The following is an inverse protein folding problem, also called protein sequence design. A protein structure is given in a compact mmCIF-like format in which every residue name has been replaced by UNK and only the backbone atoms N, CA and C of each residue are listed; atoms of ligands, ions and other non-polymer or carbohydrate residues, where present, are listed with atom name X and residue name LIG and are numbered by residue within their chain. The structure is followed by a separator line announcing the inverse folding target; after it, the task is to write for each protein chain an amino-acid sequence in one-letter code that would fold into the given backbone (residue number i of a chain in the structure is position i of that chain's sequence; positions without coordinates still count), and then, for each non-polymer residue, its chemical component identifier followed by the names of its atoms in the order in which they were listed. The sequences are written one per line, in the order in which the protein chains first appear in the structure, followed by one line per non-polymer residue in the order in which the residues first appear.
data_IF_077866597872
#
_entry.id   IF_077866597872
#
_cell.length_a   1.000
_cell.length_b   1.000
_cell.length_c   1.000
_cell.angle_alpha   90.00
_cell.angle_beta   90.00
_cell.angle_gamma   90.00
#
_symmetry.space_group_name_H-M   'P 1'
#
loop_
_entity.id
_entity.type
_entity.pdbx_description
1 polymer ?
#
# COMPACT_ATOMS: atom_id res chain seq x y z
N UNK A 1 -2.94 52.17 -48.94
CA UNK A 1 -2.37 52.67 -48.05
C UNK A 1 -2.53 52.72 -46.75
N UNK A 2 -3.70 52.73 -46.24
CA UNK A 2 -3.75 52.65 -44.96
C UNK A 2 -3.60 51.22 -43.85
N UNK A 3 -3.91 50.37 -45.01
CA UNK A 3 -3.52 48.77 -44.20
C UNK A 3 -2.15 48.55 -43.99
N UNK A 4 -1.60 49.44 -44.89
CA UNK A 4 0.11 48.81 -44.26
C UNK A 4 0.79 49.48 -42.95
N UNK A 5 -0.34 50.70 -42.65
CA UNK A 5 0.18 51.76 -41.30
C UNK A 5 0.38 50.56 -40.12
N UNK A 6 -1.15 50.56 -40.36
CA UNK A 6 -1.87 49.80 -39.30
C UNK A 6 -1.23 48.17 -38.55
N UNK A 7 -0.79 47.68 -39.58
CA UNK A 7 0.22 46.12 -39.61
C UNK A 7 1.36 46.48 -38.94
N UNK A 8 1.70 47.63 -39.04
CA UNK A 8 2.67 48.24 -38.90
C UNK A 8 3.22 48.66 -37.65
N UNK A 9 2.41 49.80 -36.87
CA UNK A 9 1.66 49.42 -35.50
C UNK A 9 1.65 48.16 -34.86
N UNK A 10 1.02 47.44 -35.09
CA UNK A 10 0.93 46.16 -34.47
C UNK A 10 1.53 45.52 -34.25
N UNK A 11 3.05 45.28 -34.94
CA UNK A 11 4.25 44.96 -34.70
C UNK A 11 4.75 45.81 -34.11
N UNK A 12 5.22 46.80 -34.18
CA UNK A 12 6.03 47.71 -33.09
C UNK A 12 4.92 47.91 -31.71
N UNK A 13 3.99 47.60 -31.31
CA UNK A 13 3.30 47.09 -30.13
C UNK A 13 3.71 45.67 -29.81
N UNK A 14 3.77 44.82 -30.47
CA UNK A 14 4.24 43.62 -29.85
C UNK A 14 5.82 43.72 -29.46
N UNK A 15 6.77 44.34 -30.35
CA UNK A 15 8.01 44.77 -29.84
C UNK A 15 7.95 45.25 -28.76
N UNK A 16 7.31 46.14 -28.55
CA UNK A 16 7.48 47.00 -26.93
C UNK A 16 6.58 45.60 -26.02
N UNK A 17 6.17 44.95 -25.92
CA UNK A 17 5.40 44.22 -25.05
C UNK A 17 6.76 42.92 -25.05
N UNK A 18 7.21 42.53 -25.95
CA UNK A 18 8.12 41.39 -25.63
C UNK A 18 9.66 42.20 -24.94
N UNK A 19 9.74 43.47 -25.26
CA UNK A 19 10.92 44.09 -24.85
C UNK A 19 10.35 44.32 -22.85
N UNK A 20 9.38 44.55 -22.17
CA UNK A 20 8.79 44.37 -21.08
C UNK A 20 9.32 43.44 -20.92
N UNK A 21 9.05 41.95 -21.41
CA UNK A 21 9.08 40.76 -20.98
C UNK A 21 10.76 40.17 -20.55
N UNK A 22 12.05 41.32 -21.30
CA UNK A 22 13.25 41.48 -21.54
C UNK A 22 13.74 41.71 -19.73
N UNK A 23 13.10 41.97 -18.92
CA UNK A 23 13.43 42.58 -17.66
C UNK A 23 13.78 41.17 -16.24
N UNK A 24 13.36 39.87 -16.89
CA UNK A 24 13.44 39.11 -15.87
C UNK A 24 14.78 39.27 -15.36
N UNK A 25 15.46 39.37 -14.58
CA UNK A 25 16.66 39.69 -14.35
C UNK A 25 17.13 37.76 -14.54
N UNK A 26 17.92 36.95 -14.45
CA UNK A 26 18.65 35.68 -14.77
C UNK A 26 18.68 35.59 -13.35
N UNK A 27 18.97 36.68 -12.34
CA UNK A 27 19.51 36.60 -11.18
C UNK A 27 18.08 35.90 -10.29
N UNK A 28 17.27 36.55 -10.30
CA UNK A 28 15.57 36.30 -10.20
C UNK A 28 14.95 34.89 -10.55
N UNK A 29 15.09 34.61 -11.58
CA UNK A 29 15.39 33.00 -12.00
C UNK A 29 16.08 32.15 -10.81
N UNK A 30 17.38 32.41 -11.12
CA UNK A 30 18.29 31.77 -9.84
C UNK A 30 17.34 31.32 -8.30
N UNK A 31 17.42 32.49 -8.03
CA UNK A 31 16.74 32.65 -6.36
C UNK A 31 15.35 31.80 -6.71
N UNK A 32 14.79 31.64 -7.30
CA UNK A 32 13.54 31.34 -7.31
C UNK A 32 13.40 29.70 -7.59
N UNK A 33 14.49 29.48 -8.95
CA UNK A 33 14.74 28.01 -8.78
C UNK A 33 15.31 27.27 -7.42
N UNK A 34 16.08 28.08 -7.04
CA UNK A 34 16.86 27.90 -5.49
C UNK A 34 15.90 27.41 -4.43
N UNK A 35 14.50 28.19 -4.25
CA UNK A 35 13.69 27.98 -2.90
C UNK A 35 12.78 27.19 -3.80
N UNK A 36 12.04 26.76 -4.93
CA UNK A 36 11.53 25.82 -5.38
C UNK A 36 12.57 23.99 -5.47
N UNK A 37 13.72 24.12 -5.18
CA UNK A 37 14.40 23.06 -5.20
C UNK A 37 14.80 22.83 -3.60
N UNK A 38 15.02 23.57 -2.55
CA UNK A 38 14.40 23.52 -1.26
C UNK A 38 13.10 22.83 -0.94
N UNK A 39 12.15 23.40 -1.35
CA UNK A 39 10.69 23.35 -1.34
C UNK A 39 10.51 21.68 -1.65
N UNK A 40 10.58 21.64 -2.96
CA UNK A 40 10.44 20.01 -3.54
C UNK A 40 10.89 19.18 -2.62
N UNK A 41 12.48 19.57 -2.15
CA UNK A 41 13.07 18.39 -1.41
C UNK A 41 12.02 18.02 0.04
N UNK A 42 11.80 19.16 0.99
CA UNK A 42 10.73 19.02 2.05
C UNK A 42 9.73 18.14 1.62
N UNK A 43 8.90 18.53 0.75
CA UNK A 43 7.30 17.86 0.29
C UNK A 43 7.31 16.88 -0.01
N UNK A 44 8.61 15.70 -0.73
CA UNK A 44 8.90 14.91 -0.72
C UNK A 44 8.94 13.71 0.33
N UNK A 45 9.53 14.16 1.20
CA UNK A 45 10.05 13.29 2.32
C UNK A 45 8.81 13.23 3.42
N UNK A 46 7.72 14.53 3.65
CA UNK A 46 6.50 14.64 3.74
C UNK A 46 5.57 14.21 3.35
N UNK A 47 5.69 14.04 2.04
CA UNK A 47 4.65 12.88 1.02
C UNK A 47 4.82 11.33 1.36
N UNK A 48 5.83 10.95 1.16
CA UNK A 48 6.54 9.72 1.34
C UNK A 48 6.28 9.21 2.75
N UNK A 49 6.34 9.96 3.99
CA UNK A 49 5.99 9.90 5.45
C UNK A 49 4.40 9.27 5.26
N UNK A 50 3.61 10.47 4.67
CA UNK A 50 2.03 10.26 4.46
C UNK A 50 1.65 8.89 3.69
N UNK A 51 2.53 8.49 2.65
CA UNK A 51 1.63 7.68 2.21
C UNK A 51 2.37 6.16 2.82
N UNK A 52 3.66 6.08 3.48
CA UNK A 52 3.69 5.06 4.28
C UNK A 52 2.85 4.89 5.26
N UNK A 53 2.36 6.35 5.55
CA UNK A 53 1.41 6.01 6.98
C UNK A 53 0.13 4.92 6.36
N UNK A 54 -0.67 5.50 5.34
CA UNK A 54 -1.91 5.36 5.09
C UNK A 54 -1.88 3.86 4.58
N UNK A 55 -0.40 3.23 3.67
CA UNK A 55 -0.26 1.80 3.73
C UNK A 55 -0.08 1.19 4.69
N UNK A 56 0.30 1.80 5.56
CA UNK A 56 0.32 0.96 7.22
C UNK A 56 -1.26 0.56 7.60
N UNK A 57 -2.02 1.91 7.44
CA UNK A 57 -3.74 2.21 8.11
C UNK A 57 -4.07 0.76 7.58
N UNK A 58 -4.13 1.32 6.41
CA UNK A 58 -5.17 0.07 5.00
C UNK A 58 -4.66 -1.16 5.14
N UNK A 59 -3.17 -1.53 5.31
CA UNK A 59 -2.93 -3.00 5.91
C UNK A 59 -3.27 -3.32 6.82
N UNK A 60 -3.09 -2.93 8.13
CA UNK A 60 -4.18 -3.02 9.91
C UNK A 60 -5.71 -3.28 9.17
N UNK A 61 -6.36 -2.72 8.55
CA UNK A 61 -7.92 -2.29 8.63
C UNK A 61 -8.05 -3.62 7.89
N UNK A 62 -7.16 -4.35 6.62
CA UNK A 62 -7.31 -5.63 5.82
C UNK A 62 -7.12 -6.64 6.85
N UNK A 63 -6.07 -6.76 7.31
CA UNK A 63 -5.58 -7.98 8.41
C UNK A 63 -6.84 -8.09 9.32
N UNK A 64 -7.68 -6.70 9.68
CA UNK A 64 -8.26 -6.78 10.88
C UNK A 64 -9.97 -7.78 9.90
N UNK A 65 -10.32 -6.89 9.12
CA UNK A 65 -11.15 -7.53 8.31
C UNK A 65 -11.00 -9.08 7.83
N UNK A 66 -9.85 -9.50 7.29
CA UNK A 66 -9.09 -11.08 7.27
C UNK A 66 -9.17 -11.74 8.71
N UNK A 67 -9.24 -10.95 9.99
CA UNK A 67 -9.84 -11.94 10.99
C UNK A 67 -10.46 -12.07 11.20
N UNK A 68 -11.65 -11.31 11.13
CA UNK A 68 -13.40 -11.32 11.75
C UNK A 68 -13.68 -12.59 11.03
N UNK A 69 -13.02 -12.38 9.54
CA UNK A 69 -13.72 -13.47 8.91
C UNK A 69 -13.57 -14.95 8.76
N UNK A 70 -12.43 -15.07 9.09
CA UNK A 70 -11.69 -16.25 9.95
C UNK A 70 -12.74 -17.06 10.91
N UNK A 71 -12.78 -15.64 12.28
CA UNK A 71 -13.00 -15.78 12.99
C UNK A 71 -14.48 -16.66 13.14
N UNK A 72 -15.57 -16.12 12.13
CA UNK A 72 -16.61 -15.83 11.38
C UNK A 72 -16.61 -17.42 10.68
N UNK A 73 -16.01 -17.78 9.81
CA UNK A 73 -15.81 -18.80 8.88
C UNK A 73 -15.58 -20.29 9.69
N UNK A 74 -14.69 -20.09 10.69
CA UNK A 74 -14.00 -20.99 11.16
C UNK A 74 -14.51 -21.53 12.62
N UNK A 75 -14.43 -20.74 13.52
CA UNK A 75 -14.57 -20.83 14.94
C UNK A 75 -15.56 -21.94 15.15
N UNK A 76 -16.69 -22.36 14.45
CA UNK A 76 -17.69 -23.04 14.71
C UNK A 76 -17.38 -24.34 14.72
N UNK A 77 -16.48 -24.61 13.40
CA UNK A 77 -15.75 -26.02 13.44
C UNK A 77 -14.50 -26.08 14.15
N UNK A 78 -14.10 -25.75 15.25
CA UNK A 78 -13.35 -25.91 16.10
C UNK A 78 -11.97 -26.01 15.69
N UNK A 79 -11.37 -25.91 14.31
CA UNK A 79 -10.28 -26.14 13.88
C UNK A 79 -10.18 -24.98 12.78
N UNK A 80 -9.21 -24.59 12.27
CA UNK A 80 -8.75 -23.59 11.29
C UNK A 80 -7.59 -24.70 10.13
N UNK A 81 -8.01 -23.40 8.82
CA UNK A 81 -7.36 -23.69 8.00
C UNK A 81 -6.17 -24.37 7.93
N UNK A 82 -5.19 -25.61 7.88
CA UNK A 82 -3.81 -25.39 7.02
C UNK A 82 -3.40 -24.61 6.72
N UNK A 83 -2.07 -24.12 6.48
CA UNK A 83 -1.62 -23.00 5.28
C UNK A 83 -1.35 -23.69 4.06
N UNK A 84 -1.88 -23.28 3.16
CA UNK A 84 -1.70 -23.65 1.95
C UNK A 84 -1.03 -22.24 0.77
N UNK A 85 -0.14 -22.67 -0.01
CA UNK A 85 0.65 -21.65 -0.81
C UNK A 85 -0.17 -20.80 -1.44
N UNK A 86 0.28 -19.11 -1.10
CA UNK A 86 -0.64 -17.86 -2.32
C UNK A 86 0.29 -17.38 -3.40
N UNK A 87 1.66 -18.04 -3.43
CA UNK A 87 2.30 -17.07 -4.46
C UNK A 87 1.61 -16.75 -5.95
N UNK A 88 0.79 -17.57 -6.06
CA UNK A 88 0.66 -17.76 -7.58
C UNK A 88 -1.20 -17.10 -7.51
N UNK A 89 -1.68 -16.27 -6.81
CA UNK A 89 -2.84 -16.30 -6.25
C UNK A 89 -3.02 -14.73 -6.62
N UNK A 90 -3.89 -14.25 -7.75
CA UNK A 90 -3.70 -12.72 -8.17
C UNK A 90 -5.17 -12.24 -8.03
N UNK A 91 -5.41 -10.75 -7.49
CA UNK A 91 -6.51 -10.13 -7.29
C UNK A 91 -7.74 -10.72 -8.59
N UNK A 92 -7.33 -10.35 -9.67
CA UNK A 92 -8.08 -10.73 -10.27
C UNK A 92 -8.63 -12.65 -10.68
N UNK A 93 -7.32 -13.28 -10.19
CA UNK A 93 -7.98 -14.70 -10.52
C UNK A 93 -8.47 -15.10 -8.84
N UNK A 94 -8.61 -14.78 -7.91
CA UNK A 94 -8.81 -15.19 -6.49
C UNK A 94 -9.91 -15.89 -6.47
N UNK A 95 -10.98 -14.64 -6.46
CA UNK A 95 -12.17 -15.68 -6.71
C UNK A 95 -12.64 -17.25 -7.02
N UNK A 96 -11.80 -17.20 -8.52
CA UNK A 96 -12.27 -18.43 -9.16
C UNK A 96 -11.04 -19.10 -9.09
N UNK A 97 -9.76 -19.24 -8.29
CA UNK A 97 -8.52 -19.90 -7.50
C UNK A 97 -9.11 -21.58 -7.08
N UNK A 98 -8.72 -22.62 -7.61
CA UNK A 98 -9.21 -23.78 -7.38
C UNK A 98 -8.08 -23.96 -5.74
N UNK A 99 -7.26 -23.22 -5.55
CA UNK A 99 -6.66 -23.12 -4.02
C UNK A 99 -7.63 -23.34 -2.89
N UNK A 100 -6.80 -24.11 -2.26
CA UNK A 100 -7.59 -24.14 -0.55
C UNK A 100 -7.29 -23.51 0.50
N UNK A 101 -6.57 -22.80 0.08
CA UNK A 101 -6.24 -21.53 0.64
C UNK A 101 -6.95 -20.80 1.85
N UNK A 102 -7.37 -20.44 2.87
CA UNK A 102 -8.28 -20.02 3.73
C UNK A 102 -8.54 -18.53 3.30
N UNK A 103 -7.57 -17.87 2.71
CA UNK A 103 -7.48 -16.16 2.13
C UNK A 103 -8.93 -16.37 0.99
N UNK A 104 -8.44 -17.91 -0.08
CA UNK A 104 -9.61 -17.72 -1.14
C UNK A 104 -10.66 -18.22 -0.82
N UNK A 105 -10.68 -19.34 0.23
CA UNK A 105 -12.10 -19.63 0.83
C UNK A 105 -12.80 -18.41 1.15
N UNK A 106 -12.78 -17.45 2.27
CA UNK A 106 -13.11 -16.36 2.69
C UNK A 106 -13.39 -15.01 1.25
N UNK A 107 -12.52 -15.20 0.03
CA UNK A 107 -13.42 -14.18 -0.83
C UNK A 107 -14.88 -14.77 -1.55
N UNK A 108 -14.37 -16.14 -1.89
CA UNK A 108 -15.56 -17.07 -2.56
C UNK A 108 -17.09 -17.05 -1.84
N UNK A 109 -16.66 -17.19 0.06
CA UNK A 109 -17.42 -17.17 0.41
C UNK A 109 -18.40 -15.96 0.80
N UNK A 110 -17.57 -13.94 -0.14
CA UNK A 110 -17.99 -13.45 0.12
C UNK A 110 -17.61 -12.65 1.39
N UNK A 111 -16.89 -13.07 2.47
CA UNK A 111 -16.34 -12.75 4.11
C UNK A 111 -15.73 -11.79 3.45
N UNK A 112 -14.76 -11.45 2.67
CA UNK A 112 -13.96 -9.99 2.25
C UNK A 112 -13.77 -9.93 1.16
N UNK A 113 -13.57 -9.26 0.38
CA UNK A 113 -13.52 -8.55 -1.32
C UNK A 113 -11.94 -9.24 -1.66
N UNK A 114 -12.01 -9.40 -2.71
CA UNK A 114 -10.14 -9.34 -3.10
C UNK A 114 -9.49 -8.76 -3.44
N UNK A 115 -9.70 -7.13 -2.43
CA UNK A 115 -8.59 -6.12 -2.58
C UNK A 115 -8.40 -6.39 -0.77
N UNK A 116 -9.28 -7.01 -0.26
CA UNK A 116 -8.90 -6.83 1.01
C UNK A 116 -7.75 -8.12 1.88
N UNK A 117 -7.91 -8.69 0.69
CA UNK A 117 -7.03 -10.12 0.97
C UNK A 117 -5.98 -10.28 0.35
N UNK A 118 -5.02 -8.88 -0.08
CA UNK A 118 -3.96 -8.47 -0.33
C UNK A 118 -2.99 -7.46 0.37
N UNK A 119 -1.66 -7.85 0.65
CA UNK A 119 -1.08 -7.03 1.27
C UNK A 119 -0.75 -5.89 0.56
N UNK A 120 -0.70 -4.72 1.02
CA UNK A 120 -0.31 -3.54 0.38
C UNK A 120 0.91 -3.20 0.04
N UNK A 121 2.27 -3.76 0.85
CA UNK A 121 3.38 -3.31 0.28
C UNK A 121 4.23 -4.94 -0.08
N UNK A 122 3.79 -6.10 -0.50
CA UNK A 122 4.20 -7.43 -1.42
C UNK A 122 3.42 -6.99 -2.05
N UNK A 123 1.79 -6.77 -2.26
CA UNK A 123 1.03 -7.05 -3.52
C UNK A 123 1.08 -8.78 -3.43
N UNK A 124 1.12 -9.24 -2.34
CA UNK A 124 0.47 -11.09 -2.24
C UNK A 124 -0.40 -10.87 -1.57
N UNK A 125 -1.14 -12.11 -1.49
CA UNK A 125 -2.52 -12.45 -1.37
C UNK A 125 -2.05 -12.96 0.52
N UNK A 126 -2.23 -12.77 1.54
CA UNK A 126 -2.24 -12.66 2.96
C UNK A 126 -2.47 -14.25 3.25
N UNK A 127 -1.08 -14.81 3.35
CA UNK A 127 -0.86 -15.93 3.64
C UNK A 127 -1.87 -16.41 5.43
N UNK A 128 -2.35 -17.77 5.09
CA UNK A 128 -2.71 -17.62 6.66
C UNK A 128 -2.38 -19.55 6.87
N UNK A 129 -2.27 -19.06 7.97
CA UNK A 129 -1.69 -20.94 9.04
C UNK A 129 -2.47 -21.01 9.89
N UNK A 130 -2.74 -22.31 10.25
CA UNK A 130 -3.57 -22.78 11.32
C UNK A 130 -1.98 -22.87 12.58
N UNK A 131 -2.45 -22.45 14.04
CA UNK A 131 -1.76 -22.10 15.41
C UNK A 131 -2.44 -23.24 16.56
N UNK A 132 -1.23 -23.88 17.11
CA UNK A 132 -2.09 -24.72 18.70
C UNK A 132 -2.01 -23.51 19.47
N UNK A 133 -2.86 -23.72 20.37
CA UNK A 133 -3.25 -22.88 21.59
C UNK A 133 -2.23 -23.20 22.58
N UNK A 134 -2.07 -24.44 22.76
CA UNK A 134 -1.14 -25.28 23.86
C UNK A 134 -0.86 -26.70 22.89
N UNK A 135 0.52 -26.69 23.65
CA UNK A 135 1.31 -27.96 22.81
C UNK A 135 0.81 -29.47 22.86
N UNK A 136 -0.07 -29.38 23.89
CA UNK A 136 -1.19 -30.74 23.73
C UNK A 136 -2.57 -30.86 23.36
N UNK A 137 -2.84 -29.98 22.23
CA UNK A 137 -3.72 -29.92 21.89
C UNK A 137 -3.96 -30.67 20.47
N UNK A 138 -4.63 -31.40 20.25
CA UNK A 138 -5.02 -32.26 19.15
C UNK A 138 -5.89 -31.61 18.24
N UNK A 139 -6.10 -30.38 18.34
CA UNK A 139 -7.02 -29.41 16.97
C UNK A 139 -5.49 -27.98 16.90
N UNK A 140 -6.22 -27.47 15.88
CA UNK A 140 -5.62 -26.11 15.78
C UNK A 140 -6.71 -25.09 15.59
N UNK A 141 -6.85 -24.82 17.03
CA UNK A 141 -7.58 -23.56 17.57
C UNK A 141 -7.17 -22.27 17.25
N UNK A 142 -6.21 -21.78 16.78
CA UNK A 142 -5.73 -20.35 16.76
C UNK A 142 -5.57 -20.25 14.82
N UNK A 143 -5.41 -18.81 14.58
CA UNK A 143 -4.73 -19.08 13.32
C UNK A 143 -3.71 -17.94 13.07
N UNK A 144 -3.10 -17.80 12.37
CA UNK A 144 -2.14 -16.49 12.14
C UNK A 144 -2.48 -16.14 10.46
N UNK A 145 -1.84 -14.71 10.32
CA UNK A 145 -1.78 -14.18 9.12
C UNK A 145 -0.33 -13.48 9.23
N UNK A 146 0.36 -13.59 7.73
CA UNK A 146 1.50 -13.21 7.79
C UNK A 146 1.75 -11.83 6.58
N UNK A 147 2.25 -10.93 7.33
CA UNK A 147 2.77 -9.69 6.41
C UNK A 147 3.97 -9.64 6.15
N UNK A 148 4.22 -9.88 4.92
CA UNK A 148 5.62 -10.24 4.18
C UNK A 148 6.08 -8.77 3.63
N UNK A 149 7.26 -8.69 2.74
CA UNK A 149 7.68 -8.32 1.87
C UNK A 149 7.36 -6.38 2.28
N UNK A 150 7.99 -6.20 4.15
CA UNK A 150 8.23 -5.32 4.84
C UNK A 150 9.75 -4.45 5.07
N UNK A 151 10.23 -3.58 5.16
CA UNK A 151 11.12 -2.90 5.57
C UNK A 151 11.32 -3.16 6.89
N UNK A 152 12.78 -3.00 7.49
CA UNK A 152 12.83 -2.57 8.64
C UNK A 152 12.09 -1.77 9.19
N UNK A 153 11.80 -0.92 8.80
CA UNK A 153 11.42 0.70 9.53
C UNK A 153 9.70 0.07 9.38
N UNK A 154 8.73 0.00 8.33
CA UNK A 154 7.63 -0.29 8.28
C UNK A 154 7.14 -1.71 9.09
N UNK A 155 8.40 -2.26 8.93
CA UNK A 155 7.83 -4.00 10.22
C UNK A 155 7.55 -3.22 11.29
N UNK A 156 8.71 -2.17 12.12
CA UNK A 156 8.51 -2.52 13.64
C UNK A 156 7.37 -1.09 13.19
N UNK A 157 7.06 -0.25 12.52
CA UNK A 157 6.10 0.51 12.80
C UNK A 157 4.74 -0.02 12.93
N UNK A 158 4.27 -1.65 11.97
CA UNK A 158 3.37 -1.85 12.09
C UNK A 158 2.87 -2.85 13.82
N UNK A 159 4.08 -3.51 13.83
CA UNK A 159 3.96 -4.37 14.83
C UNK A 159 3.67 -3.18 16.00
N UNK A 160 3.89 -1.80 16.17
CA UNK A 160 3.76 -0.98 16.91
C UNK A 160 2.19 -0.48 17.28
N UNK A 161 1.71 -0.76 16.33
CA UNK A 161 -0.48 -0.69 15.91
C UNK A 161 -0.78 -1.86 16.19
N UNK A 162 -0.37 -3.11 15.82
CA UNK A 162 -0.99 -4.48 15.61
C UNK A 162 -1.07 -4.69 17.19
N UNK A 163 -0.15 -4.86 17.68
CA UNK A 163 0.36 -5.44 18.94
C UNK A 163 -0.96 -5.22 19.77
N UNK A 164 -1.52 -4.41 19.96
CA UNK A 164 -2.89 -4.44 21.20
C UNK A 164 -4.16 -5.26 20.38
N UNK A 165 -3.95 -5.63 19.14
CA UNK A 165 -5.10 -6.04 18.35
C UNK A 165 -4.97 -7.64 18.40
N UNK A 166 -3.89 -8.26 18.12
CA UNK A 166 -3.72 -9.38 17.89
C UNK A 166 -3.11 -10.21 19.28
N UNK A 167 -3.55 -11.39 19.90
CA UNK A 167 -3.01 -12.18 20.77
C UNK A 167 -1.45 -12.00 20.84
N UNK A 168 -1.22 -12.65 20.01
CA UNK A 168 0.03 -13.13 19.21
C UNK A 168 1.26 -12.63 18.20
N UNK A 169 2.35 -11.59 17.75
CA UNK A 169 2.95 -11.19 16.84
C UNK A 169 4.07 -11.69 17.03
N UNK A 170 4.93 -12.00 16.06
CA UNK A 170 5.93 -12.44 16.15
C UNK A 170 6.51 -11.88 14.43
N UNK A 171 7.91 -11.76 14.61
CA UNK A 171 8.70 -11.26 13.33
C UNK A 171 9.68 -12.69 12.89
N UNK A 172 9.69 -12.69 11.30
CA UNK A 172 10.61 -14.07 10.69
C UNK A 172 10.72 -12.98 9.49
N UNK A 173 11.66 -13.81 8.47
CA UNK A 173 12.15 -13.17 7.69
C UNK A 173 11.23 -13.35 6.17
N UNK A 174 10.29 -12.84 6.18
CA UNK A 174 9.27 -13.39 4.88
C UNK A 174 9.55 -12.40 3.41
N UNK A 175 9.78 -12.99 2.77
CA UNK A 175 10.03 -11.78 0.85
C UNK A 175 9.10 -12.42 0.27
N UNK A 176 9.08 -11.18 -0.27
CA UNK A 176 7.38 -11.02 -1.33
C UNK A 176 7.76 -11.80 -2.41
N UNK A 177 6.61 -12.69 -2.47
CA UNK A 177 6.07 -13.37 -3.70
C UNK A 177 7.21 -14.79 -3.02
N UNK A 178 6.95 -15.12 -1.82
CA UNK A 178 7.80 -16.41 -0.95
C UNK A 178 6.74 -16.61 0.02
N UNK A 179 6.30 -18.32 0.24
CA UNK A 179 5.52 -18.51 1.47
C UNK A 179 6.89 -18.32 2.62
N UNK A 180 6.18 -17.79 3.63
CA UNK A 180 7.34 -17.34 4.92
C UNK A 180 7.50 -18.28 6.14
N UNK A 181 7.27 -19.57 5.41
CA UNK A 181 7.83 -20.80 6.26
C UNK A 181 6.60 -22.04 6.97
#
# INVERSE_FOLDING_TARGET
MRTLIDSWKKKANRYQELKKQKGVTLLEIIIVLGIIGIIAAGVVVLAQRAFTSQDISNVIDDTNSVRVAMTEAYKDSMEYPALVSVVDITKADIAKSSSKAAIVSLVKMGKISPDEAFNGFSNDAFEIGHAKLGTSDAKFKGFYIVLNGLETEDCRNVISQVGAQWDYVATTTGRAGENSG
#
